data_IF_504634254749
#
_entry.id   IF_504634254749
#
_cell.length_a   1.000
_cell.length_b   1.000
_cell.length_c   1.000
_cell.angle_alpha   90.00
_cell.angle_beta   90.00
_cell.angle_gamma   90.00
#
_symmetry.space_group_name_H-M   'P 1'
#
loop_
_entity.id
_entity.type
_entity.pdbx_description
1 polymer ?
#
# COMPACT_ATOMS: atom_id res chain seq x y z
N UNK A 1 -2.54 -22.01 0.25
CA UNK A 1 -1.92 -20.74 0.85
C UNK A 1 -2.14 -20.64 2.20
N UNK A 2 -0.82 -20.62 3.52
CA UNK A 2 -1.01 -20.26 4.70
C UNK A 2 -2.37 -18.92 5.13
N UNK A 3 -3.32 -19.00 5.94
CA UNK A 3 -3.94 -18.18 6.34
C UNK A 3 -3.26 -16.88 6.55
N UNK A 4 -2.05 -16.50 7.35
CA UNK A 4 -1.47 -15.52 7.28
C UNK A 4 -1.05 -14.94 6.05
N UNK A 5 -1.24 -15.49 5.15
CA UNK A 5 -0.84 -14.58 3.83
C UNK A 5 -2.30 -14.31 2.97
N UNK A 6 -3.02 -14.92 3.03
CA UNK A 6 -4.62 -15.08 2.68
C UNK A 6 -4.85 -13.60 3.70
N UNK A 7 -4.77 -13.55 5.07
CA UNK A 7 -5.09 -12.46 5.72
C UNK A 7 -5.08 -10.84 5.10
N UNK A 8 -3.40 -10.68 5.34
CA UNK A 8 -2.23 -10.13 4.58
C UNK A 8 -2.67 -9.57 3.27
N UNK A 9 -3.73 -10.31 2.07
CA UNK A 9 -3.76 -10.16 1.35
C UNK A 9 -5.17 -9.35 1.15
N UNK A 10 -6.43 -10.11 1.74
CA UNK A 10 -7.31 -9.40 2.04
C UNK A 10 -7.62 -8.10 2.85
N UNK A 11 -6.62 -7.70 3.70
CA UNK A 11 -6.29 -6.56 4.27
C UNK A 11 -5.88 -5.42 3.45
N UNK A 12 -5.41 -6.33 2.36
CA UNK A 12 -5.18 -4.81 1.20
C UNK A 12 -5.95 -5.32 0.14
N UNK A 13 -6.17 -4.52 -0.41
CA UNK A 13 -7.27 -4.54 -1.61
C UNK A 13 -5.98 -4.30 -3.14
N UNK A 14 -5.24 -3.73 -2.95
CA UNK A 14 -3.75 -3.62 -4.27
C UNK A 14 -3.25 -4.39 -4.10
N UNK A 15 -3.03 -5.68 -2.86
CA UNK A 15 -1.90 -6.66 -3.45
C UNK A 15 -2.97 -7.32 -3.42
N UNK A 16 -4.08 -7.81 -3.57
CA UNK A 16 -5.29 -8.85 -4.15
C UNK A 16 -5.94 -8.61 -5.59
N UNK A 17 -5.75 -7.55 -5.58
CA UNK A 17 -6.01 -7.11 -7.20
C UNK A 17 -5.06 -6.94 -8.08
N UNK A 18 -3.99 -6.97 -7.45
CA UNK A 18 -2.11 -7.39 -8.09
C UNK A 18 -2.17 -8.81 -8.15
N UNK A 19 -2.54 -9.92 -6.99
CA UNK A 19 -2.20 -10.70 -6.84
C UNK A 19 -3.55 -11.57 -7.93
N UNK A 20 -4.40 -11.16 -8.06
CA UNK A 20 -5.55 -11.52 -9.19
C UNK A 20 -5.31 -11.46 -10.74
N UNK A 21 -4.37 -10.54 -10.72
CA UNK A 21 -4.18 -10.34 -12.30
C UNK A 21 -2.25 -11.05 -12.83
N UNK A 22 -1.93 -11.82 -11.48
CA UNK A 22 -0.39 -12.05 -11.73
C UNK A 22 -0.38 -13.94 -11.37
N UNK A 23 -1.23 -14.39 -11.78
CA UNK A 23 -1.28 -15.95 -11.22
C UNK A 23 -0.06 -16.84 -10.60
N UNK A 24 1.00 -16.15 -11.26
CA UNK A 24 2.19 -17.04 -10.88
C UNK A 24 2.26 -16.83 -9.59
N UNK A 25 1.88 -15.63 -8.89
CA UNK A 25 2.04 -15.49 -7.25
C UNK A 25 1.46 -16.58 -6.50
N UNK A 26 0.41 -16.94 -7.03
CA UNK A 26 -0.20 -17.87 -6.20
C UNK A 26 0.28 -19.11 -6.15
N UNK A 27 1.02 -19.47 -6.92
CA UNK A 27 1.60 -20.87 -6.69
C UNK A 27 3.35 -20.69 -5.86
N UNK A 28 3.77 -19.23 -5.99
CA UNK A 28 4.70 -19.48 -5.22
C UNK A 28 4.27 -18.87 -3.47
N UNK A 29 3.45 -18.18 -3.42
CA UNK A 29 2.86 -18.06 -2.14
C UNK A 29 1.95 -19.24 -1.46
N UNK A 30 1.70 -20.21 -2.14
CA UNK A 30 1.29 -21.76 -1.97
C UNK A 30 2.40 -22.27 -1.27
N UNK A 31 3.23 -22.40 -1.95
CA UNK A 31 4.56 -23.38 -1.85
C UNK A 31 5.84 -22.82 -0.68
N UNK A 32 5.76 -21.58 -0.37
CA UNK A 32 6.55 -21.32 0.79
C UNK A 32 6.09 -19.67 1.01
N UNK A 33 5.74 -19.29 2.19
CA UNK A 33 5.22 -17.79 2.47
C UNK A 33 6.61 -17.32 2.18
N UNK A 34 7.71 -17.35 2.72
CA UNK A 34 8.64 -16.60 2.47
C UNK A 34 8.73 -15.78 1.39
N UNK A 35 7.59 -16.29 0.08
CA UNK A 35 8.13 -15.73 -1.39
C UNK A 35 7.05 -14.31 -0.71
N UNK A 36 5.94 -14.42 0.05
CA UNK A 36 5.38 -12.87 0.20
C UNK A 36 5.97 -11.98 0.23
N UNK A 37 7.86 -11.95 0.78
CA UNK A 37 8.38 -10.51 0.76
C UNK A 37 9.03 -10.35 -0.29
N UNK A 38 9.15 -11.15 -1.47
CA UNK A 38 9.33 -10.84 -3.15
C UNK A 38 8.19 -10.55 -3.24
N UNK A 39 7.23 -11.15 -2.94
CA UNK A 39 5.55 -10.58 -3.77
C UNK A 39 5.06 -9.13 -3.22
N UNK A 40 5.73 -8.75 -1.86
CA UNK A 40 5.15 -7.76 -1.74
C UNK A 40 6.08 -6.70 -2.35
N UNK A 41 7.34 -6.52 -2.15
CA UNK A 41 8.75 -6.00 -3.03
C UNK A 41 8.26 -5.34 -4.85
N UNK A 42 7.80 -6.78 -5.35
CA UNK A 42 7.55 -6.35 -6.27
C UNK A 42 6.17 -5.76 -6.97
N UNK A 43 5.44 -6.20 -6.20
CA UNK A 43 3.75 -5.03 -6.12
C UNK A 43 3.87 -3.61 -5.90
N UNK A 44 4.54 -3.22 -4.66
CA UNK A 44 5.12 -1.83 -4.39
C UNK A 44 6.04 -1.30 -5.70
N UNK A 45 7.05 -1.94 -6.09
CA UNK A 45 7.67 -1.31 -7.50
C UNK A 45 6.21 -1.13 -8.51
N UNK A 46 5.63 -2.33 -8.73
CA UNK A 46 4.70 -2.20 -9.72
C UNK A 46 3.61 -1.47 -9.74
N UNK A 47 3.46 -1.05 -8.87
CA UNK A 47 2.09 -0.32 -8.18
C UNK A 47 2.13 1.42 -8.36
N UNK A 48 3.73 1.68 -8.45
CA UNK A 48 4.52 3.06 -8.60
C UNK A 48 4.15 3.42 -7.01
N UNK A 49 4.13 2.22 -5.68
CA UNK A 49 3.84 3.42 -4.60
C UNK A 49 5.11 3.21 -4.10
N UNK A 50 6.27 3.75 -5.26
CA UNK A 50 7.27 4.56 -4.48
C UNK A 50 6.94 5.39 -3.66
N UNK A 51 7.72 5.44 -2.54
CA UNK A 51 7.80 6.69 -1.17
C UNK A 51 7.36 7.90 -1.65
N UNK A 52 7.53 8.28 -2.83
CA UNK A 52 7.10 9.50 -3.74
C UNK A 52 5.33 9.75 -3.55
N UNK A 53 4.81 8.71 -3.70
CA UNK A 53 3.10 8.72 -3.66
C UNK A 53 2.95 8.99 -1.94
N UNK A 54 3.52 8.01 -1.10
CA UNK A 54 3.27 8.54 -0.14
C UNK A 54 4.19 9.45 0.94
N UNK A 55 4.58 10.41 0.39
CA UNK A 55 5.31 11.59 0.64
C UNK A 55 4.71 12.70 0.06
N UNK A 56 3.77 12.73 -1.13
CA UNK A 56 2.83 13.27 -1.60
C UNK A 56 1.60 13.66 -1.21
N UNK A 57 1.00 12.29 -0.37
CA UNK A 57 -0.15 12.09 0.41
C UNK A 57 0.31 12.66 1.82
N UNK A 58 1.03 12.55 2.40
CA UNK A 58 1.80 13.55 3.69
C UNK A 58 1.88 15.06 3.59
N UNK A 59 2.31 15.16 2.59
CA UNK A 59 2.70 17.06 2.12
C UNK A 59 1.31 17.51 1.74
N UNK A 60 0.06 16.90 1.26
CA UNK A 60 -1.22 17.57 1.28
C UNK A 60 -2.28 17.27 2.70
N UNK A 61 -1.80 16.71 3.22
CA UNK A 61 -2.05 16.35 4.75
C UNK A 61 -1.65 17.55 5.40
N UNK A 62 -0.41 18.16 5.52
CA UNK A 62 0.40 18.74 6.24
C UNK A 62 -0.34 20.29 5.64
N UNK A 63 -0.42 20.43 4.48
CA UNK A 63 -0.80 21.51 3.45
C UNK A 63 -2.02 21.92 3.90
N UNK A 64 -3.33 21.10 3.72
CA UNK A 64 -4.41 21.27 4.81
C UNK A 64 -4.66 21.41 5.77
N UNK A 65 -3.88 21.06 7.01
CA UNK A 65 -3.46 21.48 8.57
C UNK A 65 -2.90 22.50 8.70
N UNK A 66 -2.03 23.00 8.01
CA UNK A 66 -1.26 24.40 7.80
C UNK A 66 -2.39 25.33 7.37
N UNK A 67 -3.03 24.99 6.41
CA UNK A 67 -3.99 26.00 5.86
C UNK A 67 -5.72 26.26 6.90
N UNK A 68 -6.17 25.07 7.43
CA UNK A 68 -6.76 25.10 8.35
C UNK A 68 -6.24 26.02 9.62
N UNK A 69 -5.48 25.66 10.30
CA UNK A 69 -4.60 26.68 11.46
C UNK A 69 -5.12 28.17 11.39
N UNK A 70 -4.04 28.32 9.75
CA UNK A 70 -4.28 30.10 9.28
C UNK A 70 -5.66 30.46 9.03
N UNK A 71 -7.19 29.54 8.77
CA UNK A 71 -8.18 30.22 8.54
C UNK A 71 -9.02 30.13 10.25
N UNK A 72 -8.37 29.06 11.35
CA UNK A 72 -8.90 29.37 12.74
C UNK A 72 -8.41 31.00 13.41
N UNK A 73 -7.40 30.75 12.76
CA UNK A 73 -5.71 31.77 13.59
C UNK A 73 -6.43 33.50 13.00
N UNK A 74 -6.86 33.40 11.95
CA UNK A 74 -7.24 34.73 11.21
C UNK A 74 -8.72 35.04 11.33
N UNK A 75 -9.58 34.31 11.81
CA UNK A 75 -10.65 34.24 12.17
C UNK A 75 -10.94 34.92 13.79
N UNK A 76 -10.14 35.61 13.97
CA UNK A 76 -10.10 36.52 15.46
C UNK A 76 -9.40 37.94 15.20
#
# INVERSE_FOLDING_TARGET
MRDEIIEKLYNNEQYLNYLRRHPKWYYYLDLDPKYFSEFERVVKKALKITTYDKLEAIKKQVNFASAMIKYFSSSK
#
